data_IF_729069147490
#
_entry.id   IF_729069147490
#
_cell.length_a   1.000
_cell.length_b   1.000
_cell.length_c   1.000
_cell.angle_alpha   90.00
_cell.angle_beta   90.00
_cell.angle_gamma   90.00
#
_symmetry.space_group_name_H-M   'P 1'
#
loop_
_entity.id
_entity.type
_entity.pdbx_description
1 polymer ?
#
# COMPACT_ATOMS: atom_id res chain seq x y z
N UNK A 1 2.10 4.75 22.19
CA UNK A 1 0.88 3.72 21.55
C UNK A 1 -0.31 4.26 21.93
N UNK A 2 -1.51 4.63 21.19
CA UNK A 2 -2.71 4.95 21.73
C UNK A 2 -3.58 3.75 20.83
N UNK A 3 -4.31 3.29 21.33
CA UNK A 3 -5.22 2.34 20.75
C UNK A 3 -6.80 3.37 21.17
N UNK A 4 -7.17 3.61 19.85
CA UNK A 4 -8.48 4.56 19.36
C UNK A 4 -9.04 4.10 18.76
N UNK A 5 -10.19 3.18 19.10
CA UNK A 5 -11.12 2.20 18.59
C UNK A 5 -12.15 3.05 17.77
N UNK A 6 -12.66 2.92 16.33
CA UNK A 6 -13.95 3.56 16.00
C UNK A 6 -15.24 2.85 17.04
N UNK A 7 -15.95 3.79 16.22
CA UNK A 7 -17.95 2.95 16.70
C UNK A 7 -18.16 1.51 16.26
N UNK A 8 -17.45 1.45 14.84
CA UNK A 8 -17.61 -0.36 13.71
C UNK A 8 -15.96 -1.18 14.28
N UNK A 9 -15.69 -1.43 15.72
CA UNK A 9 -14.35 -2.38 15.80
C UNK A 9 -13.08 -1.99 15.10
N UNK A 10 -13.03 -0.75 14.21
CA UNK A 10 -11.46 -0.64 13.44
C UNK A 10 -10.76 0.02 14.50
N UNK A 11 -9.57 -1.10 14.64
CA UNK A 11 -8.43 -0.46 15.17
C UNK A 11 -7.48 0.30 14.28
N UNK A 12 -6.99 1.12 14.53
CA UNK A 12 -6.18 2.32 13.67
C UNK A 12 -4.93 2.56 14.78
N UNK A 13 -4.00 2.55 13.92
CA UNK A 13 -2.79 3.18 14.98
C UNK A 13 -2.40 3.86 14.39
N UNK A 14 -1.90 4.69 15.03
CA UNK A 14 -1.15 5.97 14.70
C UNK A 14 0.56 6.15 15.26
N UNK A 15 1.84 6.38 14.78
CA UNK A 15 2.93 6.36 15.30
C UNK A 15 3.46 7.50 15.09
N UNK A 16 4.40 8.52 16.04
CA UNK A 16 4.70 9.79 15.91
C UNK A 16 6.73 9.66 15.22
N UNK A 17 6.79 9.96 14.16
CA UNK A 17 8.22 9.49 13.81
C UNK A 17 8.97 10.29 13.35
N UNK A 18 9.60 11.34 14.16
CA UNK A 18 10.70 12.55 14.27
C UNK A 18 12.24 11.55 14.45
N UNK A 19 12.44 10.08 14.20
CA UNK A 19 13.80 10.13 14.52
C UNK A 19 14.20 8.17 13.92
N UNK A 20 13.04 7.86 13.37
CA UNK A 20 13.32 6.50 12.92
C UNK A 20 14.22 6.51 11.62
N UNK A 21 15.75 5.44 11.61
CA UNK A 21 15.94 5.10 10.46
C UNK A 21 15.29 4.56 9.43
N UNK A 22 15.59 5.26 8.41
CA UNK A 22 14.92 4.73 6.69
C UNK A 22 15.77 3.31 6.50
N UNK A 23 14.08 2.63 6.01
CA UNK A 23 14.01 0.80 5.23
C UNK A 23 14.96 1.66 3.52
N UNK A 24 15.90 0.96 3.21
CA UNK A 24 16.25 1.05 1.51
C UNK A 24 14.82 1.04 1.21
N UNK A 25 14.02 0.18 0.98
CA UNK A 25 12.78 0.33 0.66
C UNK A 25 12.11 1.06 0.48
N UNK A 26 11.47 2.00 2.17
CA UNK A 26 11.20 3.13 2.10
C UNK A 26 12.00 4.21 0.99
N UNK A 27 13.14 4.91 1.52
CA UNK A 27 13.66 5.11 0.58
C UNK A 27 13.69 5.58 -0.99
N UNK A 28 13.71 4.10 -1.42
CA UNK A 28 13.64 3.82 -2.74
C UNK A 28 12.24 3.80 -3.53
N UNK A 29 10.96 3.70 -2.41
CA UNK A 29 9.49 4.03 -2.33
C UNK A 29 9.54 5.84 -2.95
N UNK A 30 10.44 6.18 -1.69
CA UNK A 30 10.08 8.05 -2.09
C UNK A 30 10.87 8.68 -3.42
N UNK A 31 12.07 8.26 -3.06
CA UNK A 31 12.87 8.79 -4.42
C UNK A 31 12.13 8.07 -6.00
N UNK A 32 11.73 6.93 -6.18
CA UNK A 32 11.41 6.61 -7.61
C UNK A 32 9.65 7.54 -7.33
N UNK A 33 8.81 7.30 -6.43
CA UNK A 33 7.46 8.23 -6.55
C UNK A 33 7.90 10.47 -6.63
N UNK A 34 8.85 10.24 -6.33
CA UNK A 34 9.24 12.03 -6.19
C UNK A 34 9.17 12.67 -8.04
N UNK A 35 10.31 10.92 -8.62
CA UNK A 35 10.09 11.14 -10.31
C UNK A 35 9.22 11.07 -11.25
N UNK A 36 8.72 10.17 -10.46
CA UNK A 36 7.26 10.15 -11.14
C UNK A 36 6.22 10.77 -10.73
N UNK A 37 6.11 11.87 -9.97
CA UNK A 37 5.14 12.73 -9.75
C UNK A 37 5.62 14.40 -9.88
N UNK A 38 7.04 14.39 -10.83
CA UNK A 38 7.28 15.16 -11.44
C UNK A 38 6.45 15.51 -12.71
N UNK A 39 6.41 14.32 -13.12
CA UNK A 39 6.35 14.00 -14.69
C UNK A 39 4.54 14.32 -15.08
N UNK A 40 4.10 13.46 -13.62
CA UNK A 40 2.80 13.27 -14.29
C UNK A 40 1.89 14.39 -13.75
N UNK A 41 0.68 14.67 -14.67
CA UNK A 41 0.05 15.82 -13.57
C UNK A 41 -1.01 15.12 -13.09
N UNK A 42 -1.45 16.79 -11.85
CA UNK A 42 -2.53 15.84 -10.51
C UNK A 42 -3.39 15.09 -11.36
N UNK A 43 -4.28 14.29 -10.86
CA UNK A 43 -5.22 13.31 -11.32
C UNK A 43 -4.67 12.46 -12.61
N UNK A 44 -3.84 12.43 -13.63
CA UNK A 44 -3.34 11.46 -14.11
C UNK A 44 -3.16 10.49 -13.54
N UNK A 45 -2.52 9.39 -14.39
CA UNK A 45 -2.38 8.10 -14.34
C UNK A 45 -0.39 7.99 -14.48
N UNK A 46 0.22 7.51 -13.09
CA UNK A 46 2.01 7.48 -13.87
C UNK A 46 1.84 6.23 -14.55
N UNK A 47 2.71 6.41 -15.71
CA UNK A 47 3.34 5.89 -16.53
C UNK A 47 4.23 5.09 -16.29
N UNK A 48 4.91 3.98 -17.14
CA UNK A 48 5.33 2.51 -16.93
C UNK A 48 6.44 2.92 -17.27
N UNK A 49 7.37 3.25 -16.36
CA UNK A 49 8.71 3.99 -17.13
C UNK A 49 9.76 2.97 -16.16
N UNK A 50 10.90 3.10 -15.88
CA UNK A 50 12.02 2.14 -15.10
C UNK A 50 11.69 2.69 -13.39
N UNK A 51 11.53 3.91 -13.02
CA UNK A 51 11.63 4.67 -12.03
C UNK A 51 10.33 4.00 -11.02
N UNK A 52 8.96 3.60 -12.03
CA UNK A 52 7.72 2.93 -11.80
C UNK A 52 8.08 1.60 -11.39
N UNK A 53 9.03 0.77 -12.13
CA UNK A 53 9.19 -0.22 -11.84
C UNK A 53 10.13 -0.82 -11.10
N UNK A 54 10.95 0.43 -10.40
CA UNK A 54 11.25 0.81 -9.20
C UNK A 54 10.96 0.68 -8.06
N UNK A 55 10.00 1.78 -8.09
CA UNK A 55 8.54 2.03 -7.23
C UNK A 55 7.89 0.38 -6.70
N UNK A 56 7.28 -0.42 -8.09
CA UNK A 56 6.66 -1.01 -7.69
C UNK A 56 7.51 -2.47 -7.16
N UNK A 57 8.38 -2.68 -7.61
CA UNK A 57 9.67 -3.74 -6.63
C UNK A 57 9.76 -3.28 -5.47
N UNK A 58 9.85 -2.16 -5.08
CA UNK A 58 10.05 -1.28 -3.52
C UNK A 58 8.82 -1.20 -2.76
N UNK A 59 8.01 -1.56 -3.20
CA UNK A 59 6.43 -1.94 -1.99
C UNK A 59 6.24 -2.99 -2.10
N UNK A 60 6.91 -3.51 -2.18
CA UNK A 60 6.96 -5.30 -2.05
C UNK A 60 7.70 -5.53 -0.74
N UNK A 61 8.84 -4.76 -0.52
CA UNK A 61 9.52 -4.63 0.62
C UNK A 61 8.85 -3.82 1.38
N UNK A 62 8.31 -2.41 1.62
CA UNK A 62 8.12 -1.25 2.29
C UNK A 62 6.31 -1.71 3.13
N UNK A 63 5.88 -2.52 1.86
CA UNK A 63 4.40 -2.61 2.72
C UNK A 63 4.73 -3.66 3.67
N UNK A 64 5.16 -5.17 3.61
CA UNK A 64 5.15 -6.02 4.33
C UNK A 64 5.90 -5.68 6.00
N UNK A 65 7.03 -4.56 5.69
CA UNK A 65 7.56 -3.55 6.84
C UNK A 65 6.96 -2.99 7.71
N UNK A 66 6.15 -2.04 6.81
CA UNK A 66 4.99 -1.33 7.69
C UNK A 66 3.69 -2.43 8.10
N UNK A 67 3.21 -3.31 7.68
CA UNK A 67 2.19 -4.52 8.52
C UNK A 67 3.70 -4.83 9.24
N UNK A 68 4.40 -5.62 9.36
CA UNK A 68 5.03 -6.48 10.07
C UNK A 68 4.72 -5.32 11.53
N UNK A 69 5.43 -4.04 11.32
CA UNK A 69 5.42 -3.08 12.65
C UNK A 69 4.31 -3.00 13.21
N UNK A 70 3.15 -3.04 12.89
CA UNK A 70 1.72 -2.81 13.18
C UNK A 70 0.74 -3.98 13.42
N UNK A 71 1.04 -5.25 12.38
CA UNK A 71 0.10 -5.98 12.75
C UNK A 71 1.56 -7.43 13.12
N UNK A 72 1.51 -7.68 13.64
CA UNK A 72 2.56 -8.79 14.39
C UNK A 72 2.88 -10.17 13.79
N UNK A 73 1.21 -10.70 13.27
CA UNK A 73 1.60 -11.63 12.15
C UNK A 73 1.66 -11.90 10.63
N UNK A 74 2.00 -10.43 10.05
CA UNK A 74 3.27 -10.25 9.49
C UNK A 74 4.40 -10.32 9.32
N UNK A 75 4.84 -10.54 10.36
CA UNK A 75 6.24 -10.62 10.66
C UNK A 75 6.98 -12.10 10.12
N UNK A 76 6.35 -12.80 9.86
CA UNK A 76 6.51 -14.18 8.96
C UNK A 76 5.41 -13.89 7.55
N UNK A 77 5.22 -13.01 6.91
CA UNK A 77 4.89 -13.49 5.37
C UNK A 77 5.09 -12.11 4.64
N UNK A 78 5.00 -12.01 3.76
CA UNK A 78 5.80 -11.24 2.48
C UNK A 78 4.17 -10.98 1.27
N UNK A 79 4.25 -9.65 0.88
CA UNK A 79 4.27 -9.82 -0.90
C UNK A 79 4.61 -9.65 -1.61
N UNK A 80 4.38 -9.98 -2.75
CA UNK A 80 4.94 -10.04 -4.36
C UNK A 80 4.30 -9.03 -5.57
N UNK A 81 5.12 -9.07 -6.31
CA UNK A 81 4.14 -8.27 -6.88
C UNK A 81 2.86 -7.37 -7.04
N UNK A 82 2.77 -6.39 -6.08
CA UNK A 82 1.86 -4.95 -6.71
C UNK A 82 1.48 -4.70 -7.70
N UNK A 83 0.05 -5.39 -8.49
CA UNK A 83 -0.11 -5.00 -9.92
C UNK A 83 -1.57 -4.35 -9.59
N UNK A 84 -1.05 -3.00 -10.30
CA UNK A 84 -2.06 -2.22 -9.94
C UNK A 84 -3.04 -1.72 -10.99
N UNK A 85 -4.39 -1.72 -11.19
CA UNK A 85 -5.71 -1.73 -12.00
C UNK A 85 -5.64 0.39 -12.34
N UNK A 86 -5.11 0.88 -10.71
CA UNK A 86 -5.10 1.92 -10.67
C UNK A 86 -3.69 3.23 -10.52
N UNK A 87 -3.53 3.66 -10.77
CA UNK A 87 -1.95 3.85 -10.35
C UNK A 87 -2.13 5.70 -10.53
N UNK A 88 -2.54 6.55 -9.87
CA UNK A 88 -2.96 7.44 -10.04
C UNK A 88 -1.94 8.80 -9.05
N UNK A 89 -1.70 9.98 -10.01
CA UNK A 89 -1.11 10.89 -8.94
C UNK A 89 -2.56 11.46 -8.38
N UNK A 90 -2.46 11.31 -7.13
CA UNK A 90 -3.67 12.10 -6.48
C UNK A 90 -3.66 13.53 -5.74
N UNK A 91 -2.52 14.10 -5.57
CA UNK A 91 -1.75 15.43 -4.94
C UNK A 91 -0.33 15.78 -5.44
N UNK A 92 -0.09 16.79 -4.95
CA UNK A 92 1.50 17.16 -4.87
C UNK A 92 2.35 16.58 -4.91
N UNK A 93 2.32 16.13 -3.32
CA UNK A 93 3.37 14.12 -3.35
C UNK A 93 2.57 12.89 -2.88
N UNK A 94 1.63 12.77 -3.17
CA UNK A 94 0.49 12.20 -3.59
C UNK A 94 0.29 11.19 -4.96
N UNK A 95 0.11 10.01 -4.40
CA UNK A 95 -0.16 9.06 -5.45
C UNK A 95 -0.82 7.79 -4.65
N UNK A 96 -1.96 7.13 -5.47
CA UNK A 96 -2.78 5.99 -5.28
C UNK A 96 -2.50 5.05 -5.93
N UNK A 97 -2.15 3.38 -5.36
CA UNK A 97 -2.39 2.09 -6.11
C UNK A 97 -3.10 1.15 -5.96
N UNK A 98 -4.23 0.96 -6.51
CA UNK A 98 -5.28 0.19 -6.17
C UNK A 98 -5.68 -1.24 -7.27
N UNK A 99 -5.07 -2.39 -6.66
CA UNK A 99 -5.18 -3.56 -7.45
C UNK A 99 -5.23 -4.77 -6.77
N UNK A 100 -4.19 -5.75 -7.08
CA UNK A 100 -3.81 -6.86 -6.81
C UNK A 100 -2.53 -7.29 -6.19
N UNK A 101 -2.30 -8.15 -4.88
CA UNK A 101 -1.09 -8.87 -4.77
C UNK A 101 -1.13 -10.09 -4.50
N UNK A 102 0.53 -10.73 -4.64
CA UNK A 102 0.65 -12.20 -4.56
C UNK A 102 0.57 -11.97 -2.80
N UNK A 103 0.59 -12.91 -2.12
CA UNK A 103 0.74 -13.46 -0.74
C UNK A 103 1.82 -14.38 -0.99
N UNK A 104 3.42 -14.21 -0.95
CA UNK A 104 4.13 -15.35 -0.98
C UNK A 104 3.77 -16.62 -0.03
N UNK A 105 3.56 -16.50 0.63
CA UNK A 105 3.56 -17.95 1.68
C UNK A 105 2.61 -18.88 1.17
N UNK A 106 1.44 -18.88 0.53
CA UNK A 106 0.26 -20.15 -0.40
C UNK A 106 0.13 -19.65 -1.70
N UNK A 107 0.95 -18.21 -2.11
CA UNK A 107 0.91 -18.33 -3.44
C UNK A 107 -0.51 -18.02 -3.87
N UNK A 108 -1.82 -17.26 -3.04
CA UNK A 108 -2.30 -16.92 -3.28
C UNK A 108 -2.47 -15.11 -3.73
N UNK A 109 -4.03 -14.73 -3.71
CA UNK A 109 -4.02 -13.27 -4.01
C UNK A 109 -4.91 -12.72 -3.69
N UNK A 110 -4.90 -11.48 -3.50
CA UNK A 110 -5.25 -10.34 -3.00
C UNK A 110 -5.94 -8.83 -3.10
N UNK A 111 -6.95 -8.71 -2.68
CA UNK A 111 -6.52 -7.33 -3.47
C UNK A 111 -5.85 -6.26 -2.16
N UNK A 112 -5.36 -5.25 -3.29
CA UNK A 112 -4.40 -4.54 -2.69
C UNK A 112 -4.58 -2.99 -2.59
N UNK A 113 -5.06 -2.08 -1.82
CA UNK A 113 -4.80 -0.96 -1.81
C UNK A 113 -3.69 0.55 -1.05
N UNK A 114 -3.34 1.32 -1.41
CA UNK A 114 -2.22 1.83 -0.69
C UNK A 114 -2.31 3.51 -1.31
N UNK A 115 -2.34 3.89 -0.59
CA UNK A 115 -2.15 5.82 -0.93
C UNK A 115 -0.92 6.29 0.11
N UNK A 116 0.08 6.93 -0.87
CA UNK A 116 1.28 7.47 -0.04
C UNK A 116 1.00 8.99 -0.15
N UNK A 117 2.13 9.43 0.75
CA UNK A 117 2.52 10.97 0.62
C UNK A 117 3.80 10.88 1.07
N UNK A 118 4.97 11.74 0.38
CA UNK A 118 6.26 11.78 0.11
C UNK A 118 6.46 12.82 1.17
N UNK A 119 7.86 12.88 1.30
CA UNK A 119 8.26 14.43 2.38
C UNK A 119 8.67 15.28 0.79
N UNK A 120 8.93 16.72 1.56
CA UNK A 120 8.84 17.49 0.21
C UNK A 120 10.08 18.07 -0.12
N UNK A 121 11.49 17.44 1.15
CA UNK A 121 12.77 17.66 1.14
C UNK A 121 13.39 16.15 0.50
N UNK A 122 12.87 15.71 1.66
CA UNK A 122 13.52 14.04 2.05
C UNK A 122 13.15 12.52 1.26
N UNK A 123 14.17 11.82 0.60
CA UNK A 123 13.79 10.46 0.33
C UNK A 123 12.84 9.41 1.58
N UNK A 124 11.70 10.10 1.82
CA UNK A 124 10.62 9.59 2.94
C UNK A 124 9.80 9.47 2.72
N UNK A 125 8.60 8.08 3.01
CA UNK A 125 7.20 8.63 2.90
C UNK A 125 6.82 9.10 4.03
N UNK A 126 6.03 9.77 4.15
CA UNK A 126 5.39 10.56 5.23
C UNK A 126 3.93 10.39 5.81
N UNK A 127 3.81 9.61 4.68
CA UNK A 127 2.03 9.07 4.75
C UNK A 127 1.85 7.78 4.03
N UNK A 128 0.95 6.46 4.60
CA UNK A 128 0.72 5.61 3.84
C UNK A 128 -0.91 5.33 4.58
N UNK A 129 -2.20 5.26 3.64
CA UNK A 129 -2.98 4.23 4.23
C UNK A 129 -2.38 3.05 3.66
N UNK A 130 -2.85 1.71 3.91
CA UNK A 130 -2.41 0.56 3.54
C UNK A 130 -3.95 -0.43 3.91
N UNK A 131 -4.09 -0.79 2.96
CA UNK A 131 -5.32 -1.63 3.19
C UNK A 131 -5.28 -3.05 1.98
N UNK A 132 -5.11 -4.17 2.68
CA UNK A 132 -4.73 -5.42 2.35
C UNK A 132 -6.09 -6.53 2.55
N UNK A 133 -6.31 -6.99 1.43
CA UNK A 133 -7.35 -8.32 1.31
C UNK A 133 -8.60 -7.82 1.59
N UNK A 134 -9.52 -9.16 1.30
CA UNK A 134 -10.72 -8.65 1.81
C UNK A 134 -11.30 -9.60 2.75
N UNK A 135 -11.98 -9.35 3.67
CA UNK A 135 -12.69 -9.71 4.81
C UNK A 135 -13.43 -11.19 4.30
N UNK A 136 -13.11 -12.12 5.01
CA UNK A 136 -14.58 -13.42 4.74
C UNK A 136 -14.54 -14.05 6.64
N UNK A 137 -15.44 -14.84 5.72
CA UNK A 137 -15.81 -15.57 7.58
C UNK A 137 -15.05 -16.21 8.23
N UNK A 138 -14.15 -16.75 7.69
CA UNK A 138 -12.79 -17.39 8.60
C UNK A 138 -11.31 -16.39 8.63
N UNK A 139 -11.22 -15.39 8.02
CA UNK A 139 -10.18 -14.25 8.22
C UNK A 139 -9.87 -14.00 6.46
N UNK A 140 -8.94 -13.31 6.06
CA UNK A 140 -8.75 -12.90 4.70
C UNK A 140 -9.36 -13.87 3.48
N UNK A 141 -9.67 -13.05 3.07
CA UNK A 141 -10.70 -14.15 1.61
C UNK A 141 -9.06 -13.97 0.49
N UNK A 142 -7.86 -15.12 0.91
CA UNK A 142 -7.30 -15.56 0.03
C UNK A 142 -8.03 -16.32 -1.31
N UNK A 143 -7.68 -16.16 -2.51
CA UNK A 143 -8.14 -16.46 -3.97
C UNK A 143 -6.46 -17.17 -4.50
N UNK A 144 -6.53 -18.64 -5.40
CA UNK A 144 -5.70 -18.88 -6.01
C UNK A 144 -5.38 -18.22 -6.95
N UNK A 145 -3.75 -18.34 -7.21
CA UNK A 145 -3.26 -17.47 -7.91
C UNK A 145 -3.68 -17.24 -9.56
N UNK A 146 -4.05 -18.59 -9.78
CA UNK A 146 -4.52 -19.24 -11.16
C UNK A 146 -5.63 -18.25 -11.50
N UNK A 147 -6.51 -17.95 -10.61
CA UNK A 147 -7.65 -16.86 -10.41
C UNK A 147 -7.22 -15.21 -10.90
N UNK A 148 -5.85 -14.89 -10.85
CA UNK A 148 -5.55 -13.44 -10.79
C UNK A 148 -6.20 -12.61 -11.60
N UNK A 149 -6.09 -13.01 -13.20
CA UNK A 149 -7.02 -12.03 -14.16
C UNK A 149 -8.97 -12.16 -13.80
N UNK A 150 -9.31 -13.12 -13.17
CA UNK A 150 -10.86 -12.78 -13.34
C UNK A 150 -10.62 -12.17 -11.23
N UNK A 151 -9.59 -11.67 -10.80
CA UNK A 151 -10.12 -11.14 -9.71
C UNK A 151 -9.75 -9.71 -9.94
N UNK A 152 -8.76 -8.93 -10.74
CA UNK A 152 -8.36 -8.18 -10.94
C UNK A 152 -9.17 -7.50 -11.95
N UNK A 153 -10.09 -8.16 -12.88
CA UNK A 153 -11.39 -7.70 -13.35
C UNK A 153 -12.61 -7.06 -12.45
N UNK A 154 -12.63 -8.08 -11.30
CA UNK A 154 -13.72 -8.07 -10.13
C UNK A 154 -13.37 -6.74 -9.37
N UNK A 155 -12.24 -6.30 -9.33
CA UNK A 155 -11.71 -4.90 -8.70
C UNK A 155 -12.20 -3.81 -9.48
N UNK A 156 -12.67 -3.91 -10.63
CA UNK A 156 -12.32 -2.61 -11.44
C UNK A 156 -13.85 -1.12 -10.97
N UNK A 157 -14.54 -0.35 -10.30
CA UNK A 157 -15.07 0.25 -9.93
C UNK A 157 -15.39 -0.17 -8.15
N UNK A 158 -14.84 -1.02 -7.87
CA UNK A 158 -15.16 -1.67 -7.03
C UNK A 158 -14.56 -1.30 -5.31
N UNK A 159 -13.64 -0.25 -5.24
CA UNK A 159 -12.89 -0.02 -4.46
C UNK A 159 -13.39 0.02 -2.97
N UNK A 160 -14.37 1.11 -2.79
CA UNK A 160 -15.60 1.12 -1.94
C UNK A 160 -16.19 0.17 -1.25
N UNK A 161 -16.30 -1.16 -1.69
CA UNK A 161 -17.20 -2.32 -1.78
C UNK A 161 -16.21 -3.59 -0.64
N UNK A 162 -15.23 -3.20 -0.92
CA UNK A 162 -14.18 -4.12 -0.04
C UNK A 162 -14.37 -3.96 1.75
N UNK A 163 -14.59 -4.63 2.05
CA UNK A 163 -14.72 -4.89 3.50
C UNK A 163 -13.31 -5.13 3.68
N UNK A 164 -12.53 -4.66 4.18
CA UNK A 164 -11.39 -4.57 4.21
C UNK A 164 -10.28 -5.28 5.47
N UNK A 165 -9.89 -6.72 5.56
CA UNK A 165 -8.94 -7.29 6.59
C UNK A 165 -8.34 -6.59 6.77
N UNK A 166 -7.52 -5.86 6.65
CA UNK A 166 -6.49 -4.97 7.29
C UNK A 166 -6.20 -3.68 6.61
N UNK A 167 -6.25 -2.67 7.60
CA UNK A 167 -6.68 -1.55 6.87
C UNK A 167 -5.61 -0.62 7.97
N UNK A 168 -4.21 -0.17 7.70
CA UNK A 168 -3.41 0.52 8.42
C UNK A 168 -3.12 1.65 7.68
N UNK A 169 -2.46 2.64 9.20
CA UNK A 169 -2.03 3.91 8.59
C UNK A 169 -0.17 4.19 9.04
N UNK A 170 0.11 4.48 8.35
CA UNK A 170 1.73 4.86 8.81
C UNK A 170 2.11 6.28 8.53
N UNK A 171 3.16 6.68 9.33
CA UNK A 171 3.23 8.10 9.68
C UNK A 171 1.83 9.17 9.46
N UNK A 172 2.32 10.60 9.37
CA UNK A 172 1.19 11.68 9.76
C UNK A 172 1.19 12.55 8.29
N UNK A 173 -0.06 12.28 8.08
CA UNK A 173 -0.40 13.16 6.58
C UNK A 173 -0.23 14.54 6.99
N UNK A 174 0.29 15.47 6.10
CA UNK A 174 0.73 16.61 6.01
C UNK A 174 -0.12 17.15 4.99
N UNK A 175 -0.59 18.62 5.47
CA UNK A 175 -1.51 19.04 4.48
C UNK A 175 -0.30 19.53 3.55
#
# INVERSE_FOLDING_TARGET
MTLTGDKNGRMTFNNKQNNRELSKAEIIVAHSLRVLLKQTAVGASLEETEDYRLLMGALDYFIPEVLAELCPEWKSDALDDVIPLVADRTGEREAVFFGMSWLIRDQTVVPAYLQLQIDSAIDRVNWLECRIGERGPQGMLCRPGSSFDKQLYRLQGREDQIDWAYHVTYGEKSS
#
